data_IF_853164382046
#
_entry.id   IF_853164382046
#
_cell.length_a   1.000
_cell.length_b   1.000
_cell.length_c   1.000
_cell.angle_alpha   90.00
_cell.angle_beta   90.00
_cell.angle_gamma   90.00
#
_symmetry.space_group_name_H-M   'P 1'
#
loop_
_entity.id
_entity.type
_entity.pdbx_description
1 polymer ?
#
# COMPACT_ATOMS: atom_id res chain seq x y z
N UNK A 1 49.02 16.73 -13.98
CA UNK A 1 47.59 16.00 -14.29
C UNK A 1 46.25 17.01 -13.64
N UNK A 2 45.66 18.00 -14.19
CA UNK A 2 44.65 18.40 -13.29
C UNK A 2 43.52 16.99 -13.53
N UNK A 3 42.78 17.08 -12.14
CA UNK A 3 41.84 15.76 -11.93
C UNK A 3 40.91 17.52 -11.94
N UNK A 4 39.61 16.61 -12.95
CA UNK A 4 38.41 17.48 -13.48
C UNK A 4 37.33 17.96 -12.40
N UNK A 5 37.02 18.71 -11.72
CA UNK A 5 36.44 19.19 -10.92
C UNK A 5 35.11 20.66 -11.63
N UNK A 6 34.15 20.91 -10.80
CA UNK A 6 33.11 21.21 -11.16
C UNK A 6 31.70 20.81 -11.79
N UNK A 7 31.27 21.75 -12.37
CA UNK A 7 30.08 21.20 -13.07
C UNK A 7 30.25 20.96 -14.50
N UNK A 8 29.74 19.43 -14.99
CA UNK A 8 29.78 19.62 -16.35
C UNK A 8 28.11 19.12 -17.27
N UNK A 9 28.00 19.64 -18.01
CA UNK A 9 26.98 20.39 -18.70
C UNK A 9 26.31 19.15 -19.81
N UNK A 10 26.08 18.57 -19.87
CA UNK A 10 25.23 18.00 -21.14
C UNK A 10 24.41 18.13 -22.15
N UNK A 11 24.27 17.84 -23.30
CA UNK A 11 23.05 18.65 -23.83
C UNK A 11 22.64 17.44 -24.56
N UNK A 12 20.68 17.97 -25.01
CA UNK A 12 20.33 16.53 -25.95
C UNK A 12 21.32 16.45 -27.26
N UNK A 13 20.90 15.84 -28.09
CA UNK A 13 21.17 15.45 -29.31
C UNK A 13 20.37 16.21 -30.57
N UNK A 14 20.22 17.65 -29.95
CA UNK A 14 19.02 18.54 -31.39
C UNK A 14 19.85 19.87 -31.58
N UNK A 15 19.10 20.87 -32.40
CA UNK A 15 19.77 21.77 -33.15
C UNK A 15 19.79 22.94 -31.85
N UNK A 16 18.93 23.14 -31.09
CA UNK A 16 18.61 24.22 -30.17
C UNK A 16 19.58 23.75 -28.59
N UNK A 17 20.09 22.64 -28.65
CA UNK A 17 21.06 22.06 -27.43
C UNK A 17 20.84 22.43 -26.08
N UNK A 18 19.04 22.02 -25.86
CA UNK A 18 18.52 22.17 -24.52
C UNK A 18 19.31 20.80 -23.81
N UNK A 19 19.62 21.34 -22.78
CA UNK A 19 20.13 20.87 -21.66
C UNK A 19 20.18 19.60 -21.15
N UNK A 20 20.39 18.55 -21.18
CA UNK A 20 20.16 16.85 -20.99
C UNK A 20 20.51 16.84 -18.97
N UNK A 21 21.33 17.18 -18.85
CA UNK A 21 22.08 16.72 -17.25
C UNK A 21 23.17 18.05 -17.34
N UNK A 22 22.76 17.90 -15.90
CA UNK A 22 24.44 18.96 -15.18
C UNK A 22 24.76 17.63 -14.67
N UNK A 23 25.62 17.53 -14.01
CA UNK A 23 26.49 16.89 -12.88
C UNK A 23 27.81 17.23 -12.87
N UNK A 24 27.47 17.30 -10.95
CA UNK A 24 29.07 17.39 -10.17
C UNK A 24 30.02 16.76 -10.00
N UNK A 25 31.04 17.00 -10.41
CA UNK A 25 32.50 16.55 -10.61
C UNK A 25 33.53 16.98 -9.21
N UNK A 26 34.16 15.99 -8.48
CA UNK A 26 35.29 16.23 -7.80
C UNK A 26 36.29 15.12 -8.15
N UNK A 27 37.93 15.52 -8.21
CA UNK A 27 38.79 14.29 -8.32
C UNK A 27 38.59 13.64 -9.45
N UNK A 28 37.93 13.39 -11.05
CA UNK A 28 37.43 12.47 -11.54
C UNK A 28 36.26 11.77 -11.58
N UNK A 29 35.62 12.32 -9.83
CA UNK A 29 34.63 11.41 -9.62
C UNK A 29 33.52 11.91 -9.83
N UNK A 30 32.23 11.37 -9.84
CA UNK A 30 30.89 12.12 -10.07
C UNK A 30 30.70 11.99 -7.81
N UNK A 31 30.48 13.98 -7.59
CA UNK A 31 30.52 13.76 -6.11
C UNK A 31 29.96 15.41 -5.98
N UNK A 32 28.60 14.82 -5.48
CA UNK A 32 27.15 15.97 -5.40
C UNK A 32 26.59 15.55 -6.09
N UNK A 33 25.35 17.00 -6.53
CA UNK A 33 24.33 17.01 -7.21
C UNK A 33 24.50 16.91 -9.01
N UNK A 34 23.57 15.83 -9.01
CA UNK A 34 22.95 15.51 -10.49
C UNK A 34 21.67 16.03 -10.65
N UNK A 35 21.59 16.82 -11.79
CA UNK A 35 19.71 17.24 -12.19
C UNK A 35 20.00 16.96 -14.07
N UNK A 36 19.26 16.24 -13.91
CA UNK A 36 18.73 15.92 -15.40
C UNK A 36 17.15 16.97 -15.88
N UNK A 37 16.92 17.12 -17.07
CA UNK A 37 16.17 17.91 -17.65
C UNK A 37 15.39 17.46 -18.64
N UNK A 38 14.08 17.98 -18.86
CA UNK A 38 13.37 17.10 -20.10
C UNK A 38 13.18 17.89 -20.87
N UNK A 39 13.31 18.14 -22.68
CA UNK A 39 13.78 18.69 -23.55
C UNK A 39 12.39 20.17 -23.47
N UNK A 40 11.76 20.46 -22.31
CA UNK A 40 10.67 21.20 -22.56
C UNK A 40 12.18 22.62 -21.14
N UNK A 41 13.01 21.59 -20.47
CA UNK A 41 13.95 22.44 -19.89
C UNK A 41 13.13 22.31 -18.51
N UNK A 42 12.43 21.87 -18.59
CA UNK A 42 12.08 21.25 -16.60
C UNK A 42 13.10 20.65 -16.39
N UNK A 43 12.88 20.66 -15.10
CA UNK A 43 13.74 19.27 -13.84
C UNK A 43 12.77 18.24 -14.81
N UNK A 44 13.77 17.10 -14.72
CA UNK A 44 12.93 15.36 -14.95
C UNK A 44 13.25 14.72 -13.67
N UNK A 45 14.56 14.90 -13.22
CA UNK A 45 15.07 14.09 -11.99
C UNK A 45 16.20 14.98 -11.37
N UNK A 46 16.03 15.18 -9.71
CA UNK A 46 17.90 15.56 -8.97
C UNK A 46 17.97 14.18 -8.11
N UNK A 47 19.30 14.06 -7.70
CA UNK A 47 19.81 13.47 -6.81
C UNK A 47 20.65 13.90 -6.87
N UNK A 48 21.47 12.82 -5.28
CA UNK A 48 23.25 13.33 -4.99
C UNK A 48 24.08 11.96 -5.59
N UNK A 49 25.15 12.01 -5.66
CA UNK A 49 25.94 11.10 -6.06
C UNK A 49 27.00 11.22 -5.26
N UNK A 50 28.12 10.06 -4.72
CA UNK A 50 29.11 10.34 -3.90
C UNK A 50 29.85 8.97 -4.63
N UNK A 51 30.91 9.31 -5.09
CA UNK A 51 31.97 8.51 -5.41
C UNK A 51 31.73 7.50 -6.81
N UNK A 52 31.12 7.92 -7.58
CA UNK A 52 30.40 7.35 -8.60
C UNK A 52 29.50 6.52 -8.24
N UNK A 53 28.51 7.03 -7.41
CA UNK A 53 27.08 6.09 -7.23
C UNK A 53 26.33 6.81 -6.58
N UNK A 54 24.71 6.47 -6.83
CA UNK A 54 23.83 7.34 -6.31
C UNK A 54 23.86 6.91 -5.16
N UNK A 55 23.19 8.13 -4.23
CA UNK A 55 23.21 8.15 -3.02
C UNK A 55 21.86 8.72 -2.28
N UNK A 56 21.32 8.32 -1.52
CA UNK A 56 20.39 9.11 -0.85
C UNK A 56 18.98 9.06 -1.64
N UNK A 57 17.96 10.22 -1.32
CA UNK A 57 16.60 10.28 -2.20
C UNK A 57 16.97 10.91 -3.79
N UNK A 58 16.58 10.03 -4.88
CA UNK A 58 16.75 10.50 -5.85
C UNK A 58 15.23 10.99 -6.13
N UNK A 59 14.77 12.14 -6.45
CA UNK A 59 13.35 12.91 -6.89
C UNK A 59 13.40 13.09 -8.57
N UNK A 60 11.93 12.25 -8.67
CA UNK A 60 11.56 12.84 -9.68
C UNK A 60 10.33 13.35 -9.98
N UNK A 61 10.52 14.39 -11.49
CA UNK A 61 9.30 14.98 -11.54
C UNK A 61 8.63 14.71 -12.71
N UNK A 62 7.10 15.23 -12.58
CA UNK A 62 6.33 15.19 -14.37
C UNK A 62 7.26 17.04 -15.02
N UNK A 63 6.41 16.25 -15.86
CA UNK A 63 7.11 17.28 -17.05
C UNK A 63 5.69 18.97 -16.87
N UNK A 64 6.16 19.35 -15.65
CA UNK A 64 5.47 20.54 -15.24
C UNK A 64 6.50 21.91 -14.98
N UNK A 65 6.06 23.11 -15.42
CA UNK A 65 6.36 24.32 -14.41
C UNK A 65 6.67 24.59 -13.01
N UNK A 66 5.76 23.45 -12.78
CA UNK A 66 5.91 23.88 -10.97
C UNK A 66 6.69 22.67 -10.24
N UNK A 67 7.50 21.93 -11.41
CA UNK A 67 8.17 21.18 -10.01
C UNK A 67 7.35 20.25 -9.28
N UNK A 68 6.46 19.19 -9.66
CA UNK A 68 5.48 18.52 -9.05
C UNK A 68 6.50 16.93 -9.23
N UNK A 69 6.55 16.89 -8.04
CA UNK A 69 7.49 15.30 -7.75
C UNK A 69 6.45 14.33 -7.87
N UNK A 70 6.71 13.57 -8.96
CA UNK A 70 6.25 12.17 -9.56
C UNK A 70 6.02 11.36 -8.37
N UNK A 71 7.56 10.82 -8.13
CA UNK A 71 7.96 9.59 -7.29
C UNK A 71 9.57 10.12 -6.86
N UNK A 72 10.06 9.27 -5.82
CA UNK A 72 11.07 9.20 -4.94
C UNK A 72 11.79 7.98 -5.08
N UNK A 73 13.26 7.87 -5.34
CA UNK A 73 13.42 6.58 -4.97
C UNK A 73 15.14 6.60 -4.17
N UNK A 74 14.94 5.71 -3.02
CA UNK A 74 16.40 5.73 -2.42
C UNK A 74 17.25 4.86 -2.63
N UNK A 75 19.17 5.48 -2.52
CA UNK A 75 20.08 4.80 -3.21
C UNK A 75 20.88 4.71 -1.81
N UNK A 76 21.21 3.81 -1.98
CA UNK A 76 22.46 3.61 -0.53
C UNK A 76 23.55 2.72 -1.43
N UNK A 77 24.92 3.44 -2.02
CA UNK A 77 25.85 3.02 -2.44
C UNK A 77 25.86 2.45 -3.83
N UNK A 78 25.03 3.34 -4.52
CA UNK A 78 24.58 2.70 -6.34
C UNK A 78 23.36 1.57 -5.72
N UNK A 79 23.17 0.95 -4.72
CA UNK A 79 21.83 -0.16 -4.77
C UNK A 79 20.47 0.50 -4.56
N UNK A 80 19.36 0.22 -5.15
CA UNK A 80 18.48 0.66 -4.81
C UNK A 80 17.70 0.06 -4.19
N UNK A 81 17.40 0.74 -2.82
CA UNK A 81 16.61 0.11 -1.69
C UNK A 81 15.13 0.16 -1.17
N UNK A 82 14.91 -0.69 -1.79
CA UNK A 82 12.97 -1.09 -1.07
C UNK A 82 12.78 -0.53 -0.40
N UNK A 83 12.08 0.51 -0.53
CA UNK A 83 10.98 0.89 0.55
C UNK A 83 9.40 0.33 0.98
N UNK A 84 8.74 0.36 2.18
CA UNK A 84 8.30 -0.47 2.74
C UNK A 84 7.27 0.30 3.36
N UNK A 85 5.99 0.74 2.90
CA UNK A 85 5.20 0.64 3.78
C UNK A 85 3.96 0.25 4.13
N UNK A 86 3.10 0.13 4.96
CA UNK A 86 1.92 -0.30 5.74
C UNK A 86 0.78 0.82 6.28
N UNK A 87 -0.42 0.29 6.11
CA UNK A 87 -1.68 0.65 6.87
C UNK A 87 -2.20 -0.45 7.12
N UNK A 88 -2.74 -0.55 8.67
CA UNK A 88 -3.18 -1.74 9.34
C UNK A 88 -4.63 -1.38 9.76
N UNK A 89 -5.32 -1.93 9.83
CA UNK A 89 -6.65 -1.14 10.43
C UNK A 89 -7.45 -2.46 10.89
N UNK A 90 -7.68 -1.94 12.54
CA UNK A 90 -8.93 -2.86 13.24
C UNK A 90 -9.66 -2.43 13.98
N UNK A 91 -11.15 -2.86 12.95
CA UNK A 91 -12.51 -2.53 13.47
C UNK A 91 -13.35 -3.37 14.30
N UNK A 92 -13.41 -3.19 15.55
CA UNK A 92 -13.94 -3.81 16.42
C UNK A 92 -15.44 -3.52 17.23
N UNK A 93 -15.34 -2.02 17.62
CA UNK A 93 -15.98 -1.60 18.32
C UNK A 93 -17.83 -0.86 17.51
N UNK A 94 -18.38 -1.66 16.78
CA UNK A 94 -19.52 -1.57 16.32
C UNK A 94 -20.63 -1.51 17.21
N UNK A 95 -21.82 -0.71 16.79
CA UNK A 95 -22.70 -0.32 17.73
C UNK A 95 -23.61 -1.53 17.48
N UNK A 96 -23.73 -2.25 16.35
CA UNK A 96 -24.83 -3.33 16.14
C UNK A 96 -24.44 -4.67 16.44
N UNK A 97 -22.77 -4.92 16.45
CA UNK A 97 -22.52 -6.04 16.13
C UNK A 97 -20.85 -6.00 16.40
N UNK A 98 -20.62 -5.64 17.33
CA UNK A 98 -18.92 -5.61 18.26
C UNK A 98 -18.49 -7.01 17.84
N UNK A 99 -17.16 -6.54 17.57
CA UNK A 99 -16.24 -7.99 17.61
C UNK A 99 -15.27 -7.90 18.59
N UNK A 100 -14.54 -8.93 18.66
CA UNK A 100 -13.04 -9.18 19.60
C UNK A 100 -12.10 -8.84 19.85
N UNK A 101 -11.69 -9.30 18.35
CA UNK A 101 -10.03 -9.73 17.99
C UNK A 101 -9.68 -8.28 16.96
N UNK A 102 -10.47 -7.68 16.37
CA UNK A 102 -9.75 -6.79 15.43
C UNK A 102 -8.83 -6.06 15.58
N UNK A 103 -9.03 -5.41 16.75
CA UNK A 103 -7.85 -4.56 17.10
C UNK A 103 -6.63 -5.05 17.73
N UNK A 104 -6.64 -6.21 18.20
CA UNK A 104 -5.81 -7.23 18.96
C UNK A 104 -5.23 -7.61 17.47
N UNK A 105 -5.33 -8.16 16.32
CA UNK A 105 -5.20 -8.22 15.18
C UNK A 105 -3.92 -7.61 14.31
N UNK A 106 -5.10 -6.43 14.10
CA UNK A 106 -4.64 -5.13 13.55
C UNK A 106 -2.82 -5.15 14.53
N UNK A 107 -3.27 -4.91 15.56
CA UNK A 107 -1.67 -4.56 16.41
C UNK A 107 -0.77 -5.66 16.35
N UNK A 108 -0.79 -7.08 16.35
CA UNK A 108 0.64 -8.00 15.75
C UNK A 108 0.15 -8.11 14.96
N UNK A 109 0.02 -7.62 13.93
CA UNK A 109 0.39 -7.87 12.24
C UNK A 109 1.09 -5.98 11.96
N UNK A 110 1.06 -4.79 12.69
CA UNK A 110 1.53 -3.86 12.72
C UNK A 110 3.12 -4.07 13.41
N UNK A 111 2.99 -4.92 14.44
CA UNK A 111 4.29 -5.40 15.15
C UNK A 111 5.26 -6.14 14.40
N UNK A 112 4.48 -7.35 13.44
CA UNK A 112 5.11 -7.99 12.55
C UNK A 112 5.45 -7.34 11.40
N UNK A 113 4.93 -6.15 10.61
CA UNK A 113 5.34 -5.31 9.45
C UNK A 113 6.18 -4.67 9.88
N UNK A 114 6.28 -4.12 11.36
CA UNK A 114 7.56 -3.13 11.53
C UNK A 114 8.64 -3.85 12.26
N UNK A 115 9.08 -5.52 12.41
CA UNK A 115 10.16 -5.94 12.27
C UNK A 115 10.42 -6.22 11.09
N UNK A 116 9.88 -6.47 9.77
CA UNK A 116 10.35 -6.55 8.41
C UNK A 116 10.64 -4.81 7.91
N UNK A 117 10.60 -3.78 8.30
CA UNK A 117 11.05 -2.64 8.22
C UNK A 117 10.61 -1.67 7.33
N UNK A 118 8.82 -2.11 7.86
CA UNK A 118 7.55 -1.55 6.91
C UNK A 118 7.53 -0.22 7.88
N UNK A 119 7.42 1.15 6.65
CA UNK A 119 6.66 2.26 7.73
C UNK A 119 5.09 2.01 7.93
N UNK A 120 5.13 1.57 9.54
CA UNK A 120 3.67 1.49 9.62
C UNK A 120 2.61 2.54 10.16
N UNK A 121 1.17 2.62 9.65
CA UNK A 121 0.63 3.14 10.53
C UNK A 121 -0.69 2.35 10.80
N UNK A 122 -0.87 2.01 11.97
CA UNK A 122 -2.24 1.72 12.84
C UNK A 122 -3.43 2.87 13.12
N UNK A 123 -4.59 2.29 12.48
CA UNK A 123 -5.34 2.90 13.13
C UNK A 123 -6.44 1.83 13.57
N UNK A 124 -7.55 2.15 14.39
CA UNK A 124 -8.29 1.50 14.89
C UNK A 124 -9.96 1.84 15.34
N UNK A 125 -11.00 1.25 14.97
CA UNK A 125 -12.24 1.78 15.04
C UNK A 125 -12.66 2.77 14.71
N UNK A 126 -12.16 2.79 13.00
CA UNK A 126 -12.66 4.06 11.88
C UNK A 126 -14.21 4.36 11.81
N UNK A 127 -14.55 5.48 12.28
CA UNK A 127 -15.69 6.05 12.97
C UNK A 127 -16.53 5.93 11.27
N UNK A 128 -15.98 6.75 10.16
CA UNK A 128 -17.13 6.43 9.37
C UNK A 128 -16.53 6.44 7.64
N UNK A 129 -16.96 6.51 6.82
CA UNK A 129 -16.97 6.23 5.70
C UNK A 129 -15.67 7.04 4.82
N UNK A 130 -16.15 8.55 4.99
CA UNK A 130 -15.29 9.55 4.57
C UNK A 130 -14.00 9.42 5.36
N UNK A 131 -13.88 9.18 6.60
CA UNK A 131 -12.70 8.57 7.51
C UNK A 131 -11.71 7.64 6.81
N UNK A 132 -12.68 6.55 6.52
CA UNK A 132 -11.55 5.68 6.10
C UNK A 132 -11.28 5.75 4.37
N UNK A 133 -12.06 6.35 3.29
CA UNK A 133 -11.22 6.54 2.54
C UNK A 133 -10.09 7.83 2.40
N UNK A 134 -10.34 8.90 3.32
CA UNK A 134 -9.26 9.54 3.47
C UNK A 134 -7.91 8.86 3.75
N UNK A 135 -8.24 7.63 5.39
CA UNK A 135 -6.89 6.86 5.13
C UNK A 135 -6.48 6.29 4.12
N UNK A 136 -7.01 5.95 3.12
CA UNK A 136 -6.91 4.71 2.57
C UNK A 136 -6.29 5.93 1.13
N UNK A 137 -6.77 6.74 0.43
CA UNK A 137 -6.28 7.78 -0.35
C UNK A 137 -4.65 8.54 0.21
N UNK A 138 -4.45 8.61 0.98
CA UNK A 138 -3.54 9.63 2.09
C UNK A 138 -1.91 8.07 1.93
N UNK A 139 -3.10 6.82 1.99
CA UNK A 139 -1.74 5.52 2.09
C UNK A 139 -1.01 5.79 0.44
N UNK A 140 -1.94 5.67 -0.44
CA UNK A 140 -1.80 5.43 -1.72
C UNK A 140 -1.25 6.79 -2.58
N UNK A 141 -1.54 7.50 -1.80
CA UNK A 141 -0.52 8.50 -2.80
C UNK A 141 0.73 9.02 -1.63
N UNK A 142 0.78 8.23 -0.66
CA UNK A 142 2.15 8.57 0.12
C UNK A 142 2.94 7.00 -0.41
N UNK A 143 1.98 6.19 -0.88
CA UNK A 143 2.61 5.11 -1.31
C UNK A 143 3.34 5.11 -2.74
N UNK A 144 2.73 5.63 -3.78
CA UNK A 144 2.67 5.69 -4.91
C UNK A 144 4.19 6.83 -4.96
N UNK A 145 4.29 7.38 -4.52
CA UNK A 145 5.54 8.73 -4.46
C UNK A 145 6.25 8.36 -4.09
N UNK A 146 6.58 7.62 -2.61
CA UNK A 146 7.39 7.18 -1.85
C UNK A 146 8.03 5.46 -1.83
N UNK A 147 7.24 4.92 -2.27
CA UNK A 147 7.41 3.50 -1.54
C UNK A 147 7.44 2.35 -2.98
N UNK A 148 8.01 1.34 -2.69
CA UNK A 148 7.77 -0.09 -3.85
C UNK A 148 7.03 -1.00 -3.25
N UNK A 149 7.10 -0.97 -1.85
CA UNK A 149 5.90 -2.13 -1.62
C UNK A 149 5.11 -1.34 -0.98
N UNK A 150 3.40 -1.48 -0.74
CA UNK A 150 2.77 -1.30 -0.05
C UNK A 150 2.38 -2.70 0.55
N UNK A 151 1.17 -2.47 1.93
CA UNK A 151 0.63 -3.46 2.29
C UNK A 151 -0.35 -3.11 3.24
N UNK A 152 -1.79 -3.17 3.03
CA UNK A 152 -2.78 -2.68 3.82
C UNK A 152 -3.49 -4.07 4.17
N UNK A 153 -3.35 -4.12 5.18
CA UNK A 153 -4.85 -5.35 6.47
C UNK A 153 -5.52 -4.78 7.04
N UNK A 154 -6.50 -5.27 6.92
CA UNK A 154 -7.94 -4.91 7.50
C UNK A 154 -8.61 -6.38 8.57
N UNK A 155 -8.63 -5.63 9.11
CA UNK A 155 -9.56 -6.83 10.46
C UNK A 155 -10.88 -6.02 11.01
N UNK A 156 -11.99 -6.59 10.56
CA UNK A 156 -13.36 -6.00 10.48
C UNK A 156 -14.70 -6.39 9.97
N UNK A 157 -15.40 -6.22 10.10
CA UNK A 157 -16.72 -6.32 9.27
C UNK A 157 -16.55 -6.35 8.01
N UNK A 158 -16.65 -6.72 6.79
CA UNK A 158 -17.20 -6.70 5.41
C UNK A 158 -18.29 -7.09 4.85
N UNK A 159 -18.95 -6.66 4.23
CA UNK A 159 -20.05 -7.25 3.60
C UNK A 159 -20.52 -7.13 1.93
N UNK A 160 -21.20 -8.28 1.34
CA UNK A 160 -20.71 -8.25 0.20
C UNK A 160 -22.29 -7.92 -0.38
N UNK A 161 -22.35 -6.76 -1.14
CA UNK A 161 -23.51 -6.37 -1.70
C UNK A 161 -23.63 -6.70 -3.42
N UNK A 162 -24.36 -7.80 -4.10
CA UNK A 162 -24.08 -8.24 -5.29
C UNK A 162 -22.72 -8.54 -5.69
N UNK A 163 -21.96 -8.10 -6.76
CA UNK A 163 -20.60 -8.66 -6.50
C UNK A 163 -19.79 -7.54 -6.41
N UNK A 164 -20.07 -6.70 -4.99
CA UNK A 164 -18.93 -5.49 -4.60
C UNK A 164 -19.09 -5.82 -3.36
N UNK A 165 -17.86 -5.94 -2.68
CA UNK A 165 -17.20 -5.89 -1.23
C UNK A 165 -16.83 -4.80 -0.44
N UNK A 166 -17.60 -4.05 0.54
CA UNK A 166 -17.87 -3.43 1.45
C UNK A 166 -16.91 -3.76 2.87
N UNK A 167 -16.18 -2.45 3.23
CA UNK A 167 -15.69 -2.32 4.58
C UNK A 167 -16.38 -1.73 5.10
N UNK A 168 -16.57 -1.98 6.64
CA UNK A 168 -18.07 -1.03 7.44
C UNK A 168 -17.04 -0.48 8.41
N UNK A 169 -16.54 0.90 8.20
CA UNK A 169 -16.94 1.81 9.45
C UNK A 169 -17.21 1.38 10.88
N UNK A 170 -17.17 2.22 11.90
CA UNK A 170 -17.65 1.37 13.22
C UNK A 170 -18.85 2.04 13.71
N UNK A 171 -19.10 3.46 13.19
CA UNK A 171 -20.17 4.29 13.59
C UNK A 171 -21.39 4.27 12.72
N UNK A 172 -21.68 4.01 11.54
CA UNK A 172 -22.23 3.97 10.84
C UNK A 172 -23.55 2.64 10.93
N UNK A 173 -24.69 3.54 10.42
CA UNK A 173 -25.97 2.64 10.48
C UNK A 173 -25.99 1.12 9.23
N UNK A 174 -25.89 0.17 9.11
CA UNK A 174 -25.86 -1.19 8.15
C UNK A 174 -27.58 -1.74 8.07
N UNK A 175 -28.87 -0.99 8.04
CA UNK A 175 -29.86 -1.62 7.95
C UNK A 175 -30.48 -2.18 6.61
N UNK A 176 -30.01 -1.96 5.63
CA UNK A 176 -30.08 -2.09 4.64
C UNK A 176 -28.85 -1.98 3.50
N UNK A 177 -28.54 -3.02 2.37
CA UNK A 177 -27.86 -2.82 0.96
C UNK A 177 -27.70 -1.61 0.75
N UNK A 178 -28.77 -0.48 0.90
CA UNK A 178 -28.23 0.65 0.52
C UNK A 178 -27.26 1.69 1.63
N UNK A 179 -28.04 1.27 2.39
CA UNK A 179 -26.58 1.73 3.83
C UNK A 179 -25.16 1.42 3.67
N UNK A 180 -25.37 -0.02 2.89
CA UNK A 180 -23.78 -0.41 3.12
C UNK A 180 -23.12 0.36 1.80
N UNK A 181 -23.56 0.41 0.93
CA UNK A 181 -23.52 1.12 -0.05
C UNK A 181 -22.94 2.44 -0.09
N UNK A 182 -24.11 3.30 0.77
CA UNK A 182 -23.57 4.75 1.31
C UNK A 182 -22.37 4.75 2.28
N UNK A 183 -22.48 4.13 3.28
CA UNK A 183 -21.74 4.10 4.65
C UNK A 183 -20.35 3.34 4.09
N UNK A 184 -20.63 1.82 3.70
CA UNK A 184 -19.14 1.47 3.38
C UNK A 184 -18.48 1.85 2.39
N UNK A 185 -16.84 1.16 2.21
CA UNK A 185 -15.93 1.53 1.90
C UNK A 185 -16.02 0.40 0.68
N UNK A 186 -15.77 0.66 -0.62
CA UNK A 186 -16.00 -0.43 -1.97
C UNK A 186 -14.64 -1.06 -1.63
N UNK A 187 -14.23 -2.21 -1.89
CA UNK A 187 -13.28 -3.07 -2.04
C UNK A 187 -12.66 -2.46 -3.22
N UNK A 188 -13.47 -2.14 -4.52
CA UNK A 188 -12.79 -1.83 -6.18
C UNK A 188 -11.96 -0.76 -5.79
N UNK A 189 -13.12 -0.04 -4.95
CA UNK A 189 -12.37 1.71 -5.10
C UNK A 189 -11.06 1.51 -4.16
N UNK A 190 -10.88 1.07 -3.35
CA UNK A 190 -9.65 0.80 -2.48
C UNK A 190 -8.48 0.15 -3.59
N UNK A 191 -8.58 -0.63 -4.53
CA UNK A 191 -8.17 -1.33 -5.16
C UNK A 191 -7.04 -0.38 -6.33
N UNK A 192 -7.99 0.81 -6.69
CA UNK A 192 -7.95 1.36 -7.40
C UNK A 192 -6.94 2.86 -6.86
N UNK A 193 -6.79 2.82 -5.65
CA UNK A 193 -5.55 3.65 -5.15
C UNK A 193 -4.52 2.88 -4.88
N UNK A 194 -4.61 1.80 -4.39
CA UNK A 194 -3.07 0.71 -4.59
C UNK A 194 -2.83 0.35 -5.83
N UNK A 195 -3.46 1.18 -6.82
CA UNK A 195 -3.09 0.47 -7.88
C UNK A 195 -1.50 0.89 -8.60
N UNK A 196 -0.71 0.32 -9.05
CA UNK A 196 0.48 0.26 -9.09
C UNK A 196 0.90 1.41 -10.23
N UNK A 197 1.65 2.69 -9.89
CA UNK A 197 1.76 3.37 -11.39
C UNK A 197 3.13 3.45 -11.80
N UNK A 198 4.22 2.62 -11.39
CA UNK A 198 5.27 2.10 -11.57
C UNK A 198 5.30 0.28 -11.81
N UNK A 199 6.16 0.27 -13.05
CA UNK A 199 6.58 -1.78 -12.78
C UNK A 199 7.45 -2.30 -11.38
N UNK A 200 7.91 -1.00 -10.68
CA UNK A 200 8.84 -1.65 -10.02
C UNK A 200 7.62 -1.81 -8.30
N UNK A 201 6.24 -1.75 -8.62
CA UNK A 201 6.06 -1.36 -7.50
C UNK A 201 4.99 -2.29 -7.23
N UNK A 202 5.10 -3.43 -5.84
CA UNK A 202 4.06 -4.44 -5.19
C UNK A 202 3.07 -3.84 -4.43
N UNK A 203 1.86 -4.10 -4.37
CA UNK A 203 0.75 -4.45 -3.56
C UNK A 203 0.25 -5.66 -2.87
N UNK A 204 0.01 -5.15 -1.35
CA UNK A 204 -0.80 -6.61 -0.92
C UNK A 204 -1.81 -6.17 -0.05
N UNK A 205 -3.29 -6.49 -0.29
CA UNK A 205 -4.10 -6.17 0.27
C UNK A 205 -4.42 -7.57 1.21
N UNK A 206 -4.78 -7.28 2.58
CA UNK A 206 -5.07 -8.96 3.27
C UNK A 206 -6.52 -8.07 4.38
N UNK A 207 -6.81 -9.16 3.92
CA UNK A 207 -8.81 -9.41 4.66
C UNK A 207 -9.22 -9.91 5.76
N UNK A 208 -8.74 -9.83 6.89
CA UNK A 208 -9.42 -10.44 8.32
C UNK A 208 -10.63 -9.95 8.35
N UNK A 209 -11.51 -10.68 7.80
CA UNK A 209 -13.04 -9.65 7.52
C UNK A 209 -13.95 -11.35 7.71
N UNK A 210 -14.82 -11.17 8.43
CA UNK A 210 -16.07 -12.26 8.55
C UNK A 210 -16.88 -11.67 7.22
N UNK A 211 -17.15 -12.73 6.36
CA UNK A 211 -17.93 -12.95 5.23
C UNK A 211 -19.60 -12.48 5.40
N UNK A 212 -19.80 -13.35 6.80
CA UNK A 212 -21.46 -13.46 6.68
C UNK A 212 -22.11 -11.75 7.46
N UNK A 213 -23.04 -11.48 6.70
CA UNK A 213 -24.04 -9.95 6.75
C UNK A 213 -24.59 -10.14 8.22
N UNK A 214 -23.15 -9.49 9.63
CA UNK A 214 -23.47 -9.79 10.72
C UNK A 214 -25.22 -8.95 11.22
N UNK A 215 -25.52 -8.12 10.60
CA UNK A 215 -27.16 -7.15 10.78
C UNK A 215 -28.46 -7.82 10.54
N UNK A 216 -28.66 -9.25 10.32
CA UNK A 216 -29.30 -10.04 10.41
C UNK A 216 -30.10 -10.16 9.19
N UNK A 217 -31.48 -10.57 8.70
CA UNK A 217 -32.41 -11.33 7.76
C UNK A 217 -32.90 -10.89 7.26
N UNK A 218 -32.42 -8.73 7.13
CA UNK A 218 -33.29 -8.07 6.31
C UNK A 218 -33.19 -7.46 5.01
N UNK A 219 -31.53 -8.20 4.41
CA UNK A 219 -31.33 -8.22 2.95
C UNK A 219 -32.77 -9.10 2.15
N UNK A 220 -33.60 -8.68 1.51
CA UNK A 220 -34.42 -9.01 0.72
C UNK A 220 -34.03 -9.03 -0.60
N UNK A 221 -32.98 -9.35 -1.02
CA UNK A 221 -31.76 -10.06 -1.80
C UNK A 221 -31.60 -11.77 -2.04
N UNK A 222 -32.74 -12.55 -2.80
CA UNK A 222 -32.54 -13.48 -2.26
C UNK A 222 -31.23 -14.60 -2.62
N UNK A 223 -30.30 -14.25 -3.00
CA UNK A 223 -29.20 -14.50 -2.94
C UNK A 223 -28.56 -15.14 -1.92
N UNK A 224 -28.42 -16.87 -1.55
CA UNK A 224 -26.93 -17.57 -0.86
C UNK A 224 -25.90 -16.86 -1.02
N UNK A 225 -25.33 -15.84 -1.16
CA UNK A 225 -23.94 -15.60 -1.70
C UNK A 225 -23.41 -15.28 0.16
N UNK A 226 -23.07 -16.54 0.68
CA UNK A 226 -22.36 -16.43 1.73
C UNK A 226 -20.79 -16.47 1.44
N UNK A 227 -20.04 -15.02 1.56
CA UNK A 227 -18.77 -14.69 1.59
C UNK A 227 -18.26 -13.46 0.44
N UNK A 228 -17.24 -12.82 0.18
CA UNK A 228 -16.61 -11.84 -0.37
C UNK A 228 -16.68 -12.10 -1.86
N UNK A 229 -17.02 -11.35 -2.70
CA UNK A 229 -16.58 -11.53 -4.28
C UNK A 229 -15.58 -11.74 -4.54
N UNK A 230 -14.95 -12.26 -5.97
CA UNK A 230 -14.41 -12.57 -6.38
C UNK A 230 -13.89 -11.00 -6.69
N UNK A 231 -12.63 -10.52 -6.52
CA UNK A 231 -12.03 -9.21 -6.91
C UNK A 231 -10.97 -9.20 -8.41
N UNK A 232 -11.20 -8.63 -9.25
CA UNK A 232 -10.00 -8.20 -10.09
C UNK A 232 -8.85 -8.10 -9.85
N UNK A 233 -8.21 -8.24 -9.36
CA UNK A 233 -6.41 -7.61 -9.18
C UNK A 233 -6.00 -6.86 -10.08
N UNK A 234 -4.83 -5.37 -10.22
CA UNK A 234 -4.21 -4.69 -10.73
C UNK A 234 -3.11 -5.73 -11.31
N UNK A 235 -2.04 -5.29 -11.80
CA UNK A 235 -0.98 -5.59 -11.93
C UNK A 235 -0.06 -5.13 -10.96
N UNK A 236 0.83 -6.55 -10.22
CA UNK A 236 1.51 -6.34 -8.61
C UNK A 236 0.48 -5.89 -8.17
N UNK A 237 -0.45 -6.66 -7.92
CA UNK A 237 -1.20 -6.44 -6.57
C UNK A 237 -1.51 -8.17 -6.33
N UNK A 238 -1.11 -8.40 -5.07
CA UNK A 238 -2.17 -9.55 -4.27
C UNK A 238 -3.10 -9.50 -3.60
N UNK A 239 -4.53 -9.73 -3.58
CA UNK A 239 -4.95 -9.96 -2.08
C UNK A 239 -4.86 -11.43 -1.65
N UNK A 240 -5.55 -11.09 -0.29
CA UNK A 240 -5.10 -12.43 0.73
C UNK A 240 -6.67 -12.55 1.62
N UNK A 241 -7.71 -13.67 1.49
CA UNK A 241 -9.18 -13.79 2.54
C UNK A 241 -8.52 -13.99 3.84
N UNK A 242 -8.73 -14.21 4.98
CA UNK A 242 -8.99 -14.84 5.94
C UNK A 242 -9.61 -16.30 5.60
N UNK A 243 -10.88 -16.46 4.84
CA UNK A 243 -11.20 -17.20 4.48
C UNK A 243 -11.82 -17.86 3.23
N UNK A 244 -12.10 -19.04 3.08
CA UNK A 244 -12.33 -19.25 1.68
C UNK A 244 -14.17 -18.65 1.61
N UNK A 245 -14.72 -18.30 0.24
CA UNK A 245 -15.69 -18.48 0.17
C UNK A 245 -16.98 -18.78 0.55
N UNK A 246 -18.06 -18.92 1.56
CA UNK A 246 -18.86 -19.03 1.96
C UNK A 246 -18.48 -19.98 3.14
N UNK A 247 -17.28 -19.61 4.07
CA UNK A 247 -17.20 -20.00 5.67
C UNK A 247 -16.80 -19.10 6.40
N UNK A 248 -17.03 -18.70 7.37
CA UNK A 248 -16.72 -18.06 8.51
C UNK A 248 -15.19 -18.25 9.10
N UNK A 249 -14.42 -17.48 9.80
CA UNK A 249 -13.26 -17.63 10.25
C UNK A 249 -13.85 -18.42 11.60
N UNK A 250 -13.40 -18.92 12.64
CA UNK A 250 -13.42 -18.96 14.21
C UNK A 250 -12.92 -18.33 14.71
N UNK A 251 -12.81 -17.26 15.69
CA UNK A 251 -12.26 -16.34 16.18
C UNK A 251 -11.29 -16.87 17.20
N UNK A 252 -11.31 -18.47 17.16
CA UNK A 252 -10.28 -18.94 18.12
C UNK A 252 -10.77 -18.68 19.73
N UNK A 253 -10.19 -19.11 21.15
CA UNK A 253 -10.42 -18.92 22.33
C UNK A 253 -9.36 -17.68 22.35
N UNK A 254 -8.40 -17.34 21.66
CA UNK A 254 -7.36 -16.35 22.48
C UNK A 254 -7.33 -15.10 21.73
N UNK A 255 -6.44 -14.20 22.59
CA UNK A 255 -6.34 -12.67 21.97
C UNK A 255 -6.31 -12.48 20.48
N UNK A 256 -6.50 -13.33 19.81
CA UNK A 256 -5.90 -13.10 18.22
C UNK A 256 -6.89 -13.97 17.40
N UNK A 257 -7.06 -13.67 16.25
CA UNK A 257 -7.92 -14.97 15.24
C UNK A 257 -6.45 -16.10 15.11
N UNK A 258 -7.01 -17.12 14.56
CA UNK A 258 -6.33 -18.43 14.04
C UNK A 258 -5.33 -18.14 12.72
N UNK A 259 -6.18 -17.16 11.88
CA UNK A 259 -5.46 -16.79 10.58
C UNK A 259 -4.45 -15.59 10.94
N UNK A 260 -4.68 -14.78 11.57
CA UNK A 260 -3.75 -13.48 12.27
C UNK A 260 -2.68 -13.95 12.63
N UNK A 261 -2.69 -14.59 13.72
CA UNK A 261 -1.39 -15.79 14.34
C UNK A 261 -0.95 -16.62 13.31
N UNK A 262 -1.53 -16.90 12.20
CA UNK A 262 -0.37 -17.62 11.43
C UNK A 262 0.08 -17.11 10.55
N UNK A 263 -0.53 -16.10 10.68
CA UNK A 263 -0.29 -14.96 8.84
C UNK A 263 1.38 -14.08 9.75
N UNK A 264 0.93 -13.75 11.08
CA UNK A 264 2.57 -13.41 11.46
C UNK A 264 3.55 -13.81 11.56
N UNK A 265 3.45 -15.27 11.55
CA UNK A 265 4.30 -16.36 11.93
C UNK A 265 5.18 -16.68 10.83
N UNK A 266 3.80 -16.39 9.88
CA UNK A 266 4.86 -16.65 8.29
C UNK A 266 5.24 -15.82 7.68
N UNK A 267 4.77 -14.50 8.10
CA UNK A 267 5.42 -13.37 7.61
C UNK A 267 6.66 -13.07 7.88
N UNK A 268 7.28 -13.60 9.28
CA UNK A 268 8.70 -13.19 9.93
C UNK A 268 9.61 -14.84 9.70
N UNK A 269 9.39 -15.11 9.03
CA UNK A 269 9.59 -16.67 8.60
C UNK A 269 10.96 -15.84 7.22
N UNK A 270 12.21 -16.88 7.57
CA UNK A 270 12.95 -15.64 6.57
C UNK A 270 13.20 -16.86 5.58
N UNK A 271 13.02 -15.93 4.20
CA UNK A 271 13.90 -16.81 2.74
C UNK A 271 12.51 -17.14 2.26
N UNK A 272 11.37 -17.10 2.87
CA UNK A 272 9.78 -17.70 2.28
C UNK A 272 9.56 -16.84 1.15
N UNK A 273 9.10 -16.81 -0.22
CA UNK A 273 8.18 -15.49 -1.01
C UNK A 273 7.00 -15.60 -0.31
N UNK A 274 6.38 -14.27 -0.53
CA UNK A 274 5.34 -13.58 -0.42
C UNK A 274 3.98 -14.56 -0.53
N UNK A 275 4.20 -15.01 -1.81
CA UNK A 275 3.02 -16.40 -1.94
C UNK A 275 2.85 -17.48 -1.48
N UNK A 276 4.26 -17.82 -0.80
CA UNK A 276 4.53 -18.99 0.30
C UNK A 276 3.86 -18.58 1.54
N UNK A 277 4.02 -17.64 1.87
CA UNK A 277 3.41 -17.04 3.32
C UNK A 277 2.08 -17.24 3.13
N UNK A 278 1.17 -16.74 2.23
CA UNK A 278 -0.11 -16.99 1.96
C UNK A 278 -0.56 -18.38 1.80
N UNK A 279 0.19 -19.00 1.29
CA UNK A 279 -0.12 -20.31 1.34
C UNK A 279 -0.25 -21.62 2.68
N UNK A 280 0.74 -21.01 3.55
CA UNK A 280 1.37 -21.37 4.53
C UNK A 280 0.25 -20.94 6.12
N UNK A 281 -0.74 -19.95 5.44
CA UNK A 281 -1.97 -19.78 6.54
C UNK A 281 -2.60 -20.25 6.61
N UNK A 282 -3.07 -21.11 5.08
CA UNK A 282 -4.43 -22.32 5.37
C UNK A 282 -4.08 -23.35 5.47
N UNK A 283 -2.60 -23.73 6.03
CA UNK A 283 -2.36 -24.91 5.94
C UNK A 283 -2.13 -25.21 7.61
#
# INVERSE_FOLDING_TARGET
>A
DDLYQGIQTFYYDSPEREINTERTWLNDTIQGKEISFYKSGNIKSEGEWVNNLESGIQTFYKDSKFNEIDYTKFFENGNLIERRIALVIGNENYEQSPLNNPVNDATLIAESLKELDFDVTLVTNVATEDELEDIIYDFGEKRNRDYEVGFVYYAGHAIQIENENYLLPTKEEYDSDRDVEKNGVSIQNIMKFLEAQREDQLNFLVLDACRNNPFGNRSRSGGNSNGLAKISTPSGSLIAFSTDPGLTAPDGDGDNSLYTNSLSKNLLEPGIPIEQVFKNVYT
#
